data_IF_938333324850
#
_entry.id   IF_938333324850
#
_cell.length_a   1.000
_cell.length_b   1.000
_cell.length_c   1.000
_cell.angle_alpha   90.00
_cell.angle_beta   90.00
_cell.angle_gamma   90.00
#
_symmetry.space_group_name_H-M   'P 1'
#
loop_
_entity.id
_entity.type
_entity.pdbx_description
1 polymer ?
#
# COMPACT_ATOMS: atom_id res chain seq x y z
N UNK A 1 57.38 24.99 -32.21
CA UNK A 1 56.74 26.42 -31.71
C UNK A 1 55.78 26.33 -33.18
N UNK A 2 54.50 25.79 -32.86
CA UNK A 2 53.23 25.75 -33.85
C UNK A 2 52.13 26.40 -33.04
N UNK A 3 51.38 27.61 -33.70
CA UNK A 3 50.66 28.69 -33.17
C UNK A 3 49.11 28.16 -33.86
N UNK A 4 47.76 28.06 -32.97
CA UNK A 4 46.64 27.70 -33.67
C UNK A 4 46.11 28.89 -33.57
N UNK A 5 44.81 29.53 -33.71
CA UNK A 5 43.90 30.79 -33.74
C UNK A 5 42.87 30.26 -33.07
N UNK A 6 43.05 31.71 -32.94
CA UNK A 6 41.30 31.94 -31.89
C UNK A 6 40.24 31.53 -32.79
N UNK A 7 39.18 31.08 -32.05
CA UNK A 7 37.87 30.98 -32.38
C UNK A 7 37.25 29.85 -31.18
N UNK A 8 36.69 30.46 -30.19
CA UNK A 8 36.27 30.44 -29.15
C UNK A 8 34.99 30.28 -29.41
N UNK A 9 33.29 29.39 -29.71
CA UNK A 9 31.98 29.81 -29.49
C UNK A 9 31.43 30.23 -28.05
N UNK A 10 30.95 31.39 -28.38
CA UNK A 10 30.56 31.79 -27.02
C UNK A 10 29.06 30.84 -26.37
N UNK A 11 29.40 29.90 -25.72
CA UNK A 11 28.08 29.07 -25.23
C UNK A 11 27.69 30.17 -24.06
N UNK A 12 26.60 31.68 -23.72
CA UNK A 12 25.88 31.37 -22.59
C UNK A 12 25.64 30.37 -21.96
N UNK A 13 26.01 30.93 -20.61
CA UNK A 13 25.96 29.91 -19.43
C UNK A 13 24.46 29.93 -19.55
N UNK A 14 23.13 29.16 -19.51
CA UNK A 14 21.89 28.56 -19.37
C UNK A 14 21.69 29.65 -17.47
N UNK A 15 20.67 30.21 -17.74
CA UNK A 15 20.13 30.56 -16.40
C UNK A 15 20.40 29.07 -15.75
N UNK A 16 20.90 29.33 -14.24
CA UNK A 16 20.51 28.74 -13.18
C UNK A 16 19.15 28.57 -12.48
N UNK A 17 17.89 28.35 -12.88
CA UNK A 17 16.87 28.39 -12.39
C UNK A 17 16.58 28.38 -10.76
N UNK A 18 16.64 28.91 -9.92
CA UNK A 18 16.64 29.72 -9.28
C UNK A 18 15.78 28.14 -8.30
N UNK A 19 16.09 28.01 -7.53
CA UNK A 19 15.80 27.55 -6.30
C UNK A 19 14.49 27.86 -5.05
N UNK A 20 13.63 28.62 -5.99
CA UNK A 20 12.65 29.45 -5.03
C UNK A 20 11.15 28.90 -5.53
N UNK A 21 11.32 27.71 -6.11
CA UNK A 21 9.60 27.19 -6.63
C UNK A 21 9.51 26.19 -5.58
N UNK A 22 9.92 25.67 -4.29
CA UNK A 22 9.64 24.40 -4.18
C UNK A 22 8.74 24.84 -2.50
N UNK A 23 8.13 25.52 -2.38
CA UNK A 23 6.95 25.64 -1.45
C UNK A 23 5.63 26.53 -2.13
N UNK A 24 5.16 26.32 -3.31
CA UNK A 24 3.49 26.55 -3.31
C UNK A 24 2.91 26.29 -2.40
N UNK A 25 1.95 26.70 -1.80
CA UNK A 25 0.79 26.10 -0.77
C UNK A 25 -0.36 25.16 -1.12
N UNK A 26 -0.16 24.98 -2.99
CA UNK A 26 -1.43 23.64 -3.05
C UNK A 26 -0.82 22.43 -3.60
N UNK A 27 0.67 22.16 -3.66
CA UNK A 27 1.59 20.87 -3.58
C UNK A 27 1.31 20.22 -2.75
N UNK A 28 1.34 19.92 -1.08
CA UNK A 28 1.55 19.22 -0.45
C UNK A 28 -0.37 18.97 -0.54
N UNK A 29 -1.17 19.93 -0.65
CA UNK A 29 -2.69 19.32 -0.35
C UNK A 29 -2.93 18.17 -1.40
N UNK A 30 -2.72 18.18 -2.30
CA UNK A 30 -3.09 17.72 -4.20
C UNK A 30 -2.29 16.29 -3.98
N UNK A 31 -1.20 16.50 -3.32
CA UNK A 31 -0.50 14.82 -3.25
C UNK A 31 -1.04 14.16 -1.76
N UNK A 32 -1.38 14.81 -1.34
CA UNK A 32 -2.32 13.78 -0.08
C UNK A 32 -3.52 13.23 -0.52
N UNK A 33 -4.56 14.14 -1.16
CA UNK A 33 -5.60 13.52 -2.18
C UNK A 33 -5.52 12.76 -2.83
N UNK A 34 -4.21 12.73 -3.31
CA UNK A 34 -3.95 11.83 -4.78
C UNK A 34 -3.50 10.02 -4.21
N UNK A 35 -2.75 10.26 -2.67
CA UNK A 35 -2.62 9.35 -1.69
C UNK A 35 -3.74 8.61 -1.17
N UNK A 36 -4.70 9.70 -0.61
CA UNK A 36 -6.26 8.72 0.02
C UNK A 36 -6.65 8.53 -1.27
N UNK A 37 -7.06 8.79 -2.28
CA UNK A 37 -7.62 8.61 -3.48
C UNK A 37 -7.02 7.10 -4.27
N UNK A 38 -5.37 6.99 -4.29
CA UNK A 38 -5.30 5.53 -4.35
C UNK A 38 -5.55 4.55 -3.84
N UNK A 39 -5.50 4.90 -2.36
CA UNK A 39 -5.77 4.00 -1.17
C UNK A 39 -6.82 3.64 -1.51
N UNK A 40 -7.90 3.96 -1.32
CA UNK A 40 -9.20 4.24 -2.09
C UNK A 40 -9.47 3.07 -2.71
N UNK A 41 -9.08 3.04 -3.99
CA UNK A 41 -9.29 2.72 -5.70
C UNK A 41 -8.29 1.28 -5.08
N UNK A 42 -7.07 1.51 -4.43
CA UNK A 42 -6.40 0.09 -4.40
C UNK A 42 -7.60 -0.85 -2.77
N UNK A 43 -8.01 -0.31 -1.88
CA UNK A 43 -8.61 -1.40 -1.74
C UNK A 43 -10.33 -1.62 -2.29
N UNK A 44 -10.35 -0.96 -3.09
CA UNK A 44 -12.15 -1.32 -3.97
C UNK A 44 -11.11 -2.31 -5.30
N UNK A 45 -9.80 -2.12 -5.54
CA UNK A 45 -9.53 -3.53 -6.80
C UNK A 45 -8.94 -4.56 -5.69
N UNK A 46 -8.69 -4.46 -4.78
CA UNK A 46 -8.44 -5.63 -4.23
C UNK A 46 -9.63 -6.22 -3.59
N UNK A 47 -10.56 -5.50 -2.97
CA UNK A 47 -12.13 -6.58 -2.76
C UNK A 47 -12.64 -7.05 -4.06
N UNK A 48 -12.74 -6.60 -5.01
CA UNK A 48 -13.17 -6.72 -6.68
C UNK A 48 -12.18 -8.08 -6.89
N UNK A 49 -11.06 -7.95 -6.68
CA UNK A 49 -10.06 -9.32 -7.11
C UNK A 49 -10.03 -10.79 -5.64
N UNK A 50 -10.52 -10.41 -4.91
CA UNK A 50 -10.80 -11.60 -3.79
C UNK A 50 -12.30 -12.17 -4.16
N UNK A 51 -13.16 -11.15 -4.41
CA UNK A 51 -14.20 -11.78 -4.69
C UNK A 51 -14.28 -12.64 -6.04
N UNK A 52 -13.41 -12.05 -6.96
CA UNK A 52 -13.32 -13.08 -7.89
C UNK A 52 -12.77 -14.45 -7.85
N UNK A 53 -11.72 -14.45 -6.64
CA UNK A 53 -11.28 -15.49 -6.17
C UNK A 53 -11.74 -16.86 -5.50
N UNK A 54 -12.94 -16.14 -4.91
CA UNK A 54 -14.36 -16.57 -4.27
C UNK A 54 -14.17 -16.66 -2.83
N UNK A 55 -13.58 -15.61 -2.31
CA UNK A 55 -13.47 -15.16 -0.91
C UNK A 55 -14.66 -14.18 -0.99
N UNK A 56 -15.30 -14.18 0.52
CA UNK A 56 -16.66 -13.47 0.98
C UNK A 56 -16.43 -12.07 1.44
N UNK A 57 -15.79 -10.69 0.82
CA UNK A 57 -15.74 -9.88 1.44
C UNK A 57 -16.60 -9.42 2.91
N UNK A 58 -16.65 -9.66 4.15
CA UNK A 58 -17.29 -9.08 5.29
C UNK A 58 -17.58 -7.59 5.63
N UNK A 59 -16.48 -7.19 6.05
CA UNK A 59 -16.43 -6.00 5.99
C UNK A 59 -15.07 -5.12 5.33
N UNK A 60 -14.99 -4.01 5.43
CA UNK A 60 -13.71 -2.66 4.71
C UNK A 60 -13.59 -1.93 5.69
N UNK A 61 -12.44 -1.38 5.69
CA UNK A 61 -11.76 -0.52 6.64
C UNK A 61 -12.33 -0.19 7.99
N UNK A 62 -12.08 -1.31 8.35
CA UNK A 62 -12.97 -1.16 9.80
C UNK A 62 -11.82 -0.29 10.82
N UNK A 63 -12.57 0.41 11.21
CA UNK A 63 -11.93 0.94 12.44
C UNK A 63 -12.26 0.96 14.07
N UNK A 64 -10.98 0.95 14.67
CA UNK A 64 -11.19 1.04 16.53
C UNK A 64 -10.15 2.12 16.61
N UNK A 65 -10.10 2.33 18.07
CA UNK A 65 -9.08 2.68 18.98
C UNK A 65 -7.59 2.15 18.75
N UNK A 66 -7.77 1.05 18.43
CA UNK A 66 -6.43 0.40 17.84
C UNK A 66 -5.96 0.73 16.57
N UNK A 67 -6.79 1.34 15.74
CA UNK A 67 -5.94 1.55 14.48
C UNK A 67 -7.66 1.23 13.65
N UNK A 68 -6.74 0.58 11.82
CA UNK A 68 -7.77 0.06 10.90
C UNK A 68 -6.98 -1.37 10.18
N UNK A 69 -8.26 -1.59 9.61
CA UNK A 69 -8.12 -3.24 9.07
C UNK A 69 -8.47 -2.81 7.82
N UNK A 70 -8.20 -3.51 6.72
CA UNK A 70 -8.50 -2.50 5.21
C UNK A 70 -9.66 -3.81 4.88
N UNK A 71 -8.96 -4.85 4.65
CA UNK A 71 -10.53 -5.86 4.77
C UNK A 71 -10.47 -7.05 5.14
N UNK A 72 -11.49 -7.51 6.01
CA UNK A 72 -12.20 -8.83 6.68
C UNK A 72 -13.05 -9.66 5.32
N UNK A 73 -12.11 -10.57 5.47
CA UNK A 73 -13.29 -11.48 4.05
C UNK A 73 -13.37 -13.13 4.60
N UNK A 74 -13.94 -13.69 4.15
CA UNK A 74 -14.28 -15.14 4.58
C UNK A 74 -14.00 -16.18 3.61
N UNK A 75 -13.48 -17.40 3.88
CA UNK A 75 -12.70 -18.27 2.60
C UNK A 75 -13.08 -19.48 3.71
N UNK A 76 -14.54 -20.15 3.04
CA UNK A 76 -14.99 -21.50 3.54
C UNK A 76 -15.31 -21.14 5.00
N UNK A 77 -14.16 -21.75 6.43
CA UNK A 77 -14.81 -21.24 7.82
C UNK A 77 -13.56 -20.47 8.27
N UNK A 78 -12.77 -19.79 7.25
CA UNK A 78 -11.73 -18.97 7.83
C UNK A 78 -12.30 -17.50 7.80
N UNK A 79 -11.93 -16.67 8.82
CA UNK A 79 -12.16 -15.31 8.77
C UNK A 79 -10.20 -15.01 8.72
N UNK A 80 -10.85 -14.08 7.25
CA UNK A 80 -9.25 -13.69 6.48
C UNK A 80 -8.97 -12.30 6.87
N UNK A 81 -8.30 -12.06 7.30
CA UNK A 81 -7.94 -10.41 7.20
C UNK A 81 -6.63 -10.09 6.33
N UNK A 82 -6.94 -9.51 5.71
CA UNK A 82 -6.45 -8.87 4.46
C UNK A 82 -5.83 -7.28 4.48
N UNK A 83 -4.50 -7.14 4.83
CA UNK A 83 -3.52 -5.91 4.71
C UNK A 83 -3.36 -5.51 2.82
N UNK A 84 -4.05 -4.43 2.13
CA UNK A 84 -3.75 -3.83 1.08
C UNK A 84 -2.84 -2.88 0.58
N UNK A 85 -1.73 -2.89 -0.24
CA UNK A 85 -0.70 -2.33 -0.39
C UNK A 85 -0.94 -1.82 -1.70
N UNK A 86 -0.65 -0.50 -1.43
CA UNK A 86 -0.75 0.36 -3.20
C UNK A 86 1.02 0.33 -3.49
N UNK A 87 1.30 -0.33 -4.67
CA UNK A 87 2.89 0.48 -5.14
C UNK A 87 2.34 1.39 -6.09
N UNK A 88 3.15 2.40 -6.18
CA UNK A 88 3.30 3.93 -7.54
C UNK A 88 4.26 3.21 -7.94
N UNK A 89 5.65 2.89 -7.67
CA UNK A 89 6.90 2.39 -7.88
C UNK A 89 7.47 0.98 -8.14
N UNK A 90 7.88 0.44 -8.89
CA UNK A 90 8.56 -0.69 -9.10
C UNK A 90 9.47 -1.46 -8.59
N UNK A 91 9.83 -0.61 -7.83
CA UNK A 91 11.73 -1.04 -6.77
C UNK A 91 10.70 -1.17 -5.43
N UNK A 92 10.52 -2.22 -4.87
CA UNK A 92 10.74 -2.72 -3.74
C UNK A 92 10.28 -4.57 -3.61
N UNK A 93 11.01 -4.65 -2.31
CA UNK A 93 11.32 -6.25 -1.99
C UNK A 93 9.75 -7.27 -2.07
N UNK A 94 9.87 -8.20 -1.59
CA UNK A 94 8.85 -9.35 -1.80
C UNK A 94 8.16 -9.16 -0.58
N UNK A 95 6.76 -8.63 -1.13
CA UNK A 95 5.51 -8.18 -0.50
C UNK A 95 5.33 -8.84 1.21
N UNK A 96 5.99 -9.97 1.50
CA UNK A 96 6.30 -10.98 2.80
C UNK A 96 7.28 -10.13 3.27
N UNK A 97 8.20 -9.48 2.89
CA UNK A 97 9.00 -8.72 3.94
C UNK A 97 8.49 -7.33 3.56
N UNK A 98 7.42 -6.77 3.37
CA UNK A 98 6.81 -5.71 3.07
C UNK A 98 5.89 -5.39 4.34
N UNK A 99 5.58 -6.61 5.55
CA UNK A 99 5.01 -6.24 6.28
C UNK A 99 6.16 -6.18 7.67
N UNK A 100 6.05 -5.41 8.36
CA UNK A 100 7.19 -5.48 9.59
C UNK A 100 6.67 -6.55 10.33
N UNK A 101 7.49 -6.42 10.96
CA UNK A 101 6.99 -7.42 12.48
C UNK A 101 6.52 -6.45 13.50
N UNK A 102 6.49 -5.33 13.71
CA UNK A 102 5.58 -4.28 14.33
C UNK A 102 3.83 -3.97 13.59
N UNK A 103 3.84 -3.87 11.95
CA UNK A 103 2.99 -4.26 11.39
C UNK A 103 1.85 -5.66 11.43
N UNK A 104 2.84 -6.35 11.73
CA UNK A 104 2.32 -8.19 11.70
C UNK A 104 1.79 -8.13 13.64
N UNK A 105 2.41 -7.57 14.41
CA UNK A 105 1.72 -7.06 15.53
C UNK A 105 0.36 -6.74 15.74
N UNK A 106 0.33 -5.23 14.92
CA UNK A 106 -0.98 -4.68 15.28
C UNK A 106 -1.80 -5.44 14.50
N UNK A 107 -1.85 -5.74 13.50
CA UNK A 107 -2.61 -6.35 12.04
C UNK A 107 -3.51 -7.80 13.10
N UNK A 108 -2.63 -8.35 14.41
CA UNK A 108 -3.04 -9.47 14.82
C UNK A 108 -4.25 -8.47 16.15
N UNK A 109 -3.50 -7.71 17.35
CA UNK A 109 -4.56 -7.17 17.96
C UNK A 109 -5.49 -6.77 17.36
N UNK A 110 -5.57 -6.07 16.09
CA UNK A 110 -6.76 -5.56 15.50
C UNK A 110 -7.77 -6.79 14.84
N UNK A 111 -7.46 -7.95 14.62
CA UNK A 111 -8.03 -8.96 14.44
C UNK A 111 -9.11 -9.81 15.84
N UNK A 112 -8.10 -9.76 16.48
CA UNK A 112 -8.41 -10.01 18.00
C UNK A 112 -9.84 -9.25 18.46
N UNK A 113 -9.47 -7.70 18.34
CA UNK A 113 -10.45 -7.01 18.83
C UNK A 113 -11.85 -6.88 17.61
N UNK A 114 -11.62 -7.99 16.41
CA UNK A 114 -12.53 -7.65 15.67
C UNK A 114 -13.63 -9.29 15.97
N UNK A 115 -12.84 -10.35 16.14
CA UNK A 115 -13.27 -11.46 16.40
C UNK A 115 -14.16 -11.55 17.80
N UNK A 116 -13.14 -10.49 18.94
CA UNK A 116 -14.55 -10.38 19.96
C UNK A 116 -15.74 -9.38 19.93
N UNK A 117 -15.81 -8.15 18.69
CA UNK A 117 -16.54 -7.35 19.10
C UNK A 117 -17.66 -7.74 18.19
N UNK A 118 -17.74 -9.12 17.53
CA UNK A 118 -18.38 -9.84 16.68
C UNK A 118 -19.25 -11.32 16.71
N UNK A 119 -18.40 -11.44 18.32
CA UNK A 119 -18.73 -12.82 18.50
C UNK A 119 -18.26 -13.65 18.15
N UNK A 120 -17.11 -13.76 17.18
CA UNK A 120 -16.22 -15.00 16.31
C UNK A 120 -15.16 -15.79 17.32
N UNK A 121 -15.49 -15.77 18.39
CA UNK A 121 -14.44 -16.95 18.88
C UNK A 121 -14.19 -18.15 18.59
N UNK A 122 -12.89 -18.34 18.69
CA UNK A 122 -12.58 -20.25 18.31
C UNK A 122 -12.82 -20.00 16.55
N UNK A 123 -13.16 -19.37 15.73
CA UNK A 123 -12.85 -19.63 14.47
C UNK A 123 -11.37 -19.21 13.56
N UNK A 124 -10.70 -20.33 12.91
CA UNK A 124 -10.13 -20.52 12.37
C UNK A 124 -9.55 -19.19 11.52
N UNK A 125 -8.52 -18.80 11.52
CA UNK A 125 -8.09 -17.24 10.72
C UNK A 125 -7.24 -17.07 10.09
N UNK A 126 -6.97 -16.32 9.31
CA UNK A 126 -5.41 -16.35 7.77
C UNK A 126 -5.28 -14.78 7.77
N UNK A 127 -4.37 -14.46 8.00
CA UNK A 127 -3.80 -13.04 7.10
C UNK A 127 -3.29 -12.67 6.12
N UNK A 128 -3.84 -12.51 4.91
CA UNK A 128 -3.49 -12.37 3.92
C UNK A 128 -2.67 -10.76 3.49
N UNK A 129 -1.98 -10.88 2.37
CA UNK A 129 -1.40 -9.72 1.89
C UNK A 129 -2.18 -9.41 0.32
N UNK A 130 -2.75 -8.03 -0.01
CA UNK A 130 -2.84 -8.03 -1.59
C UNK A 130 -2.22 -6.61 -2.16
N UNK A 131 -1.67 -6.98 -2.89
CA UNK A 131 -0.67 -5.60 -3.32
C UNK A 131 -1.15 -5.53 -4.43
N UNK A 132 -1.47 -3.77 -5.04
CA UNK A 132 -1.98 -3.14 -6.10
C UNK A 132 -0.73 -2.32 -6.61
N UNK A 133 -0.61 -3.27 -8.17
CA UNK A 133 0.45 -1.87 -9.02
C UNK A 133 -0.52 -1.12 -9.97
N UNK A 134 -0.05 0.03 -10.16
CA UNK A 134 -1.02 0.81 -10.56
C UNK A 134 -0.14 1.21 -11.99
N UNK A 135 -0.44 0.42 -13.05
CA UNK A 135 0.06 1.02 -14.52
C UNK A 135 -0.75 1.62 -15.23
N UNK A 136 -0.64 2.64 -15.63
CA UNK A 136 -1.73 3.69 -16.91
C UNK A 136 -3.28 3.65 -16.60
N UNK A 137 -3.09 3.94 -14.83
CA UNK A 137 -4.78 4.01 -13.91
C UNK A 137 -5.40 2.52 -14.23
N UNK A 138 -4.78 1.64 -14.59
CA UNK A 138 -4.94 -0.14 -14.24
C UNK A 138 -4.60 -0.77 -13.27
N UNK A 139 -5.46 -1.26 -12.29
CA UNK A 139 -4.71 -2.22 -11.38
C UNK A 139 -4.00 -3.63 -12.06
N UNK A 140 -3.09 -3.75 -11.24
CA UNK A 140 -2.35 -4.96 -11.47
C UNK A 140 -2.63 -5.87 -9.49
N UNK A 141 -3.91 -6.59 -9.97
CA UNK A 141 -3.51 -7.01 -8.45
C UNK A 141 -2.49 -8.97 -8.41
N UNK A 142 -2.26 -8.61 -7.18
CA UNK A 142 -1.20 -10.06 -7.06
C UNK A 142 -1.82 -10.40 -5.36
N UNK A 143 -2.04 -11.15 -5.38
CA UNK A 143 -2.69 -11.76 -3.90
C UNK A 143 -1.89 -12.58 -2.82
N UNK A 144 -1.63 -13.03 -1.69
CA UNK A 144 -0.48 -13.87 -1.36
C UNK A 144 -1.19 -14.34 0.31
N UNK A 145 -1.91 -15.17 0.14
CA UNK A 145 -2.53 -16.02 1.31
C UNK A 145 -1.36 -16.48 2.08
N UNK A 146 -1.37 -16.42 3.66
CA UNK A 146 -1.11 -16.60 4.32
C UNK A 146 0.26 -16.07 5.03
N UNK A 147 0.23 -14.34 4.29
CA UNK A 147 1.69 -13.91 4.11
C UNK A 147 1.95 -13.79 5.59
N UNK A 148 1.72 -13.76 6.71
CA UNK A 148 1.91 -14.13 7.75
C UNK A 148 1.53 -14.90 8.90
N UNK A 149 2.00 -15.69 10.09
CA UNK A 149 1.11 -16.11 11.16
C UNK A 149 0.97 -15.38 12.02
N UNK A 150 0.21 -15.75 13.33
CA UNK A 150 -0.48 -14.94 14.40
C UNK A 150 0.78 -15.22 15.92
N UNK A 151 1.92 -15.99 15.69
CA UNK A 151 2.55 -16.86 16.34
C UNK A 151 4.15 -15.59 16.03
N UNK A 152 4.24 -15.12 15.23
CA UNK A 152 5.27 -13.76 14.96
C UNK A 152 4.68 -12.23 16.50
N UNK A 153 3.56 -12.59 16.87
CA UNK A 153 2.55 -11.35 17.68
C UNK A 153 2.27 -11.58 19.22
N UNK A 154 2.67 -12.72 19.52
CA UNK A 154 2.64 -13.18 20.76
C UNK A 154 4.28 -13.13 21.67
#
# INVERSE_FOLDING_TARGET
MIKFPSGALTMAPRPLESDEDFNLPGRRGRMADDRKKTGRESEAAAEDYLRRQGLRVLDRNVRCALGELDLVAQDGQQVVFVEVRSHRSRRWGRAQESVTFAKRKKIVQLALWYLKSRSLQGVSVRFDVVVVHWNEGRPDVSWIPNAFDADGAV
#
